data_IF_919070260940
#
_entry.id   IF_919070260940
#
_cell.length_a   1.000
_cell.length_b   1.000
_cell.length_c   1.000
_cell.angle_alpha   90.00
_cell.angle_beta   90.00
_cell.angle_gamma   90.00
#
_symmetry.space_group_name_H-M   'P 1'
#
loop_
_entity.id
_entity.type
_entity.pdbx_description
1 polymer ?
#
# COMPACT_ATOMS: atom_id res chain seq x y z
N UNK A 1 -9.68 18.98 -11.13
CA UNK A 1 -9.14 19.09 -9.41
C UNK A 1 -7.72 19.13 -9.76
N UNK A 2 -6.87 18.42 -9.98
CA UNK A 2 -5.60 18.15 -10.19
C UNK A 2 -4.88 18.90 -10.31
N UNK A 3 -4.81 19.78 -11.52
CA UNK A 3 -4.51 21.17 -12.31
C UNK A 3 -4.45 21.82 -10.99
N UNK A 4 -5.33 22.30 -9.77
CA UNK A 4 -5.17 23.24 -9.02
C UNK A 4 -4.85 22.60 -7.65
N UNK A 5 -4.26 21.40 -7.14
CA UNK A 5 -3.46 20.86 -6.37
C UNK A 5 -2.02 21.88 -6.24
N UNK A 6 -1.58 21.80 -7.39
CA UNK A 6 -0.11 22.73 -6.75
C UNK A 6 -0.28 24.47 -6.45
N UNK A 7 -1.41 24.68 -6.97
CA UNK A 7 -1.58 26.15 -6.60
C UNK A 7 -2.15 26.25 -5.00
N UNK A 8 -3.16 25.44 -4.92
CA UNK A 8 -3.35 24.93 -3.81
C UNK A 8 -2.56 24.40 -2.56
N UNK A 9 -1.61 23.77 -2.84
CA UNK A 9 -0.26 23.70 -1.98
C UNK A 9 1.25 24.41 -1.75
N UNK A 10 1.03 25.50 -2.98
CA UNK A 10 1.75 26.52 -2.80
C UNK A 10 0.90 27.78 -2.08
N UNK A 11 -0.33 27.27 -1.86
CA UNK A 11 -0.88 29.20 -0.98
C UNK A 11 -0.56 28.52 1.33
N UNK A 12 -0.34 27.05 0.69
CA UNK A 12 0.04 26.90 2.52
C UNK A 12 1.16 26.68 2.53
N UNK A 13 1.93 26.48 1.72
CA UNK A 13 3.85 26.18 1.81
C UNK A 13 4.33 26.96 2.02
N UNK A 14 5.72 26.66 2.78
CA UNK A 14 6.49 28.11 2.49
C UNK A 14 7.85 27.89 1.81
N UNK A 15 7.56 26.64 1.02
CA UNK A 15 8.74 26.40 0.14
C UNK A 15 8.08 25.99 -1.35
N UNK A 16 8.69 26.47 -2.31
CA UNK A 16 8.48 26.32 -3.97
C UNK A 16 7.78 24.91 -3.95
N UNK A 17 6.64 24.83 -4.66
CA UNK A 17 5.97 23.35 -5.06
C UNK A 17 6.31 22.72 -6.17
N UNK A 18 7.03 21.91 -6.01
CA UNK A 18 8.03 20.99 -7.27
C UNK A 18 6.65 20.21 -8.08
N UNK A 19 5.58 19.30 -7.35
CA UNK A 19 4.66 18.69 -8.05
C UNK A 19 3.51 18.55 -6.32
N UNK A 20 2.04 18.45 -6.79
CA UNK A 20 1.06 18.06 -5.62
C UNK A 20 0.33 17.42 -6.88
N UNK A 21 -0.87 16.45 -5.90
CA UNK A 21 -2.14 16.21 -6.59
C UNK A 21 -2.69 15.57 -5.74
N UNK A 22 -4.03 15.26 -6.34
CA UNK A 22 -4.75 14.81 -4.86
C UNK A 22 -4.68 13.23 -5.06
N UNK A 23 -5.03 12.46 -3.83
CA UNK A 23 -4.70 11.41 -3.32
C UNK A 23 -5.72 10.86 -3.00
N UNK A 24 -6.93 9.92 -2.84
CA UNK A 24 -8.39 9.19 -2.66
C UNK A 24 -7.73 7.93 -2.14
N UNK A 25 -8.50 7.40 -0.89
CA UNK A 25 -7.99 6.13 -0.88
C UNK A 25 -8.53 4.84 -1.39
N UNK A 26 -8.15 3.96 -1.64
CA UNK A 26 -8.80 2.56 -2.19
C UNK A 26 -9.08 2.12 -0.66
N UNK A 27 -10.72 2.37 -1.14
CA UNK A 27 -11.77 1.54 0.16
C UNK A 27 -12.17 0.16 -0.32
N UNK A 28 -11.94 -0.41 0.53
CA UNK A 28 -12.62 -2.02 0.51
C UNK A 28 -13.58 -2.44 -0.50
N UNK A 29 -14.53 -1.36 -0.27
CA UNK A 29 -15.69 -1.59 -0.88
C UNK A 29 -15.61 -1.41 -2.17
N UNK A 30 -14.31 -0.65 -3.13
CA UNK A 30 -14.52 -0.96 -4.46
C UNK A 30 -13.21 -1.97 -4.29
N UNK A 31 -12.70 -2.51 -3.73
CA UNK A 31 -11.87 -3.87 -4.19
C UNK A 31 -12.93 -4.77 -3.95
N UNK A 32 -14.04 -4.93 -3.15
CA UNK A 32 -15.09 -5.65 -3.13
C UNK A 32 -15.91 -5.63 -4.35
N UNK A 33 -16.42 -4.66 -5.21
CA UNK A 33 -16.67 -4.37 -5.78
C UNK A 33 -15.95 -4.96 -7.69
N UNK A 34 -14.78 -4.81 -7.40
CA UNK A 34 -14.05 -5.12 -8.77
C UNK A 34 -13.62 -6.83 -8.60
N UNK A 35 -13.63 -7.45 -7.09
CA UNK A 35 -13.82 -8.50 -7.46
C UNK A 35 -15.16 -9.34 -7.89
N UNK A 36 -16.21 -8.69 -8.11
CA UNK A 36 -17.35 -8.76 -8.89
C UNK A 36 -18.43 -9.41 -7.69
N UNK A 37 -18.07 -8.80 -6.92
CA UNK A 37 -19.24 -8.59 -5.51
C UNK A 37 -20.45 -7.81 -6.02
N UNK A 38 -21.08 -8.16 -6.72
CA UNK A 38 -23.12 -7.49 -6.95
C UNK A 38 -23.16 -6.50 -5.88
N UNK A 39 -23.80 -5.45 -6.22
CA UNK A 39 -24.24 -4.61 -5.20
C UNK A 39 -25.37 -5.40 -4.10
N UNK A 40 -26.29 -6.57 -4.52
CA UNK A 40 -26.56 -7.48 -4.64
C UNK A 40 -26.32 -8.28 -3.56
N UNK A 41 -25.14 -8.82 -3.33
CA UNK A 41 -24.29 -9.40 -2.89
C UNK A 41 -23.77 -8.79 -1.75
N UNK A 42 -23.12 -7.32 -2.05
CA UNK A 42 -22.79 -6.26 -0.63
C UNK A 42 -23.95 -6.33 0.23
N UNK A 43 -25.37 -6.50 -0.36
CA UNK A 43 -26.28 -6.27 0.88
C UNK A 43 -26.17 -6.86 1.60
N UNK A 44 -26.61 -8.28 1.24
CA UNK A 44 -26.31 -9.65 2.06
C UNK A 44 -24.99 -9.75 3.05
N UNK A 45 -24.14 -9.22 2.52
CA UNK A 45 -22.74 -9.16 3.10
C UNK A 45 -22.97 -8.04 4.48
N UNK A 46 -23.41 -7.53 4.22
CA UNK A 46 -23.33 -6.00 4.77
C UNK A 46 -24.58 -6.21 6.03
N UNK A 47 -25.67 -7.24 5.81
CA UNK A 47 -26.45 -7.57 6.54
C UNK A 47 -26.38 -8.81 7.40
N UNK A 48 -25.82 -9.69 6.81
CA UNK A 48 -25.42 -11.23 7.69
C UNK A 48 -24.11 -10.67 8.69
N UNK A 49 -23.14 -10.02 8.23
CA UNK A 49 -22.21 -9.07 8.92
C UNK A 49 -22.39 -8.45 9.77
N UNK A 50 -23.76 -8.14 9.95
CA UNK A 50 -24.42 -7.31 11.20
C UNK A 50 -24.06 -8.28 12.84
N UNK A 51 -23.10 -8.90 13.17
CA UNK A 51 -23.14 -9.18 14.12
C UNK A 51 -22.82 -8.44 15.12
N UNK A 52 -23.93 -8.47 16.20
CA UNK A 52 -23.08 -7.08 17.42
C UNK A 52 -22.36 -7.02 18.06
N UNK A 53 -20.95 -6.91 17.70
CA UNK A 53 -20.08 -6.69 17.85
C UNK A 53 -18.99 -5.60 17.81
N UNK A 54 -19.29 -4.62 19.44
CA UNK A 54 -18.55 -3.36 19.22
C UNK A 54 -18.24 -2.17 18.29
N UNK A 55 -19.33 -1.44 17.98
CA UNK A 55 -19.29 -0.32 17.13
C UNK A 55 -18.46 0.55 17.46
N UNK A 56 -17.64 0.40 17.93
CA UNK A 56 -15.91 1.23 18.09
C UNK A 56 -14.93 0.61 16.95
N UNK A 57 -14.99 -0.82 16.62
CA UNK A 57 -14.19 -1.92 15.83
C UNK A 57 -14.08 -0.93 14.41
N UNK A 58 -15.19 -0.57 14.14
CA UNK A 58 -15.51 -0.58 12.76
C UNK A 58 -14.50 1.15 12.41
N UNK A 59 -14.48 1.54 13.30
CA UNK A 59 -13.57 2.98 13.10
C UNK A 59 -12.19 2.89 13.26
N UNK A 60 -11.62 1.51 14.34
CA UNK A 60 -10.16 1.31 13.87
C UNK A 60 -10.09 0.67 12.86
N UNK A 61 -10.92 -0.31 12.34
CA UNK A 61 -10.32 -1.39 11.50
C UNK A 61 -10.16 0.30 10.09
N UNK A 62 -10.82 1.24 10.00
CA UNK A 62 -10.69 2.01 8.91
C UNK A 62 -9.52 2.94 9.63
N UNK A 63 -9.25 3.30 10.42
CA UNK A 63 -8.16 4.12 10.99
C UNK A 63 -6.86 3.11 10.26
N UNK A 64 -6.78 1.99 10.44
CA UNK A 64 -5.88 0.87 10.44
C UNK A 64 -5.74 1.02 8.64
N UNK A 65 -6.63 1.02 8.26
CA UNK A 65 -7.00 1.20 6.19
C UNK A 65 -6.02 1.89 6.28
N UNK A 66 -6.04 3.11 6.64
CA UNK A 66 -5.81 4.64 6.08
C UNK A 66 -4.38 5.09 6.78
N UNK A 67 -3.75 4.33 7.71
CA UNK A 67 -2.23 4.79 8.15
C UNK A 67 -2.68 6.18 9.10
N UNK A 68 -3.66 6.49 9.08
CA UNK A 68 -4.39 7.93 10.10
C UNK A 68 -4.24 9.06 9.12
N UNK A 69 -3.93 9.17 7.59
CA UNK A 69 -4.62 10.11 6.46
C UNK A 69 -6.14 9.78 6.45
N UNK A 70 -6.78 11.10 6.26
CA UNK A 70 -8.07 11.44 5.68
C UNK A 70 -8.32 10.46 4.51
N UNK A 71 -9.53 10.47 3.92
CA UNK A 71 -9.80 9.43 2.93
C UNK A 71 -9.40 10.17 1.62
N UNK A 72 -9.23 11.69 1.09
CA UNK A 72 -8.83 12.10 0.69
C UNK A 72 -7.91 13.44 1.27
N UNK A 73 -6.86 13.85 0.52
CA UNK A 73 -5.52 14.61 0.53
C UNK A 73 -5.22 15.30 -0.44
N UNK A 74 -4.28 16.29 -0.14
CA UNK A 74 -3.50 16.51 -1.27
C UNK A 74 -1.99 15.90 -1.51
N UNK A 75 -1.60 15.69 -1.78
CA UNK A 75 0.17 15.00 -1.33
C UNK A 75 0.54 15.99 -2.17
N UNK A 76 1.96 16.85 -1.36
CA UNK A 76 2.61 17.69 -2.50
C UNK A 76 4.13 17.53 -1.98
N UNK A 77 4.80 17.49 -3.41
CA UNK A 77 6.21 17.30 -3.18
C UNK A 77 7.05 18.93 -3.23
N UNK A 78 8.04 19.57 -1.87
CA UNK A 78 9.11 20.25 -2.26
C UNK A 78 10.48 19.70 -2.21
N UNK A 79 11.67 20.74 -2.14
CA UNK A 79 12.66 20.27 -2.11
C UNK A 79 13.06 19.01 -1.19
N UNK A 80 12.96 19.24 -0.13
CA UNK A 80 13.36 18.53 0.81
C UNK A 80 12.14 18.16 1.68
N UNK A 81 10.57 18.02 1.31
CA UNK A 81 9.90 17.58 1.66
C UNK A 81 8.73 17.16 0.87
N UNK A 82 7.92 15.87 2.03
CA UNK A 82 6.78 15.57 1.24
C UNK A 82 5.70 16.22 2.40
N UNK A 83 4.59 16.39 1.82
CA UNK A 83 3.58 16.96 2.78
C UNK A 83 2.05 16.31 2.35
N UNK A 84 1.39 16.06 3.39
CA UNK A 84 -0.39 15.84 3.16
C UNK A 84 -1.01 17.16 3.72
N UNK A 85 -1.51 17.73 2.87
CA UNK A 85 -2.40 18.71 2.38
C UNK A 85 -4.03 18.11 2.79
N UNK A 86 -4.59 18.81 3.59
CA UNK A 86 -6.17 19.14 4.22
C UNK A 86 -7.06 18.83 2.47
N UNK A 87 -7.49 18.17 1.84
CA UNK A 87 -8.02 18.33 0.94
C UNK A 87 -9.60 18.90 1.11
N UNK A 88 -9.43 20.42 1.47
CA UNK A 88 -10.57 21.47 1.54
C UNK A 88 -11.36 21.83 0.33
N UNK A 89 -12.15 21.65 -0.17
CA UNK A 89 -13.56 22.02 -1.21
C UNK A 89 -14.42 23.39 -0.54
N UNK A 90 -14.43 23.86 -1.81
CA UNK A 90 -15.63 25.04 -1.79
C UNK A 90 -16.46 25.15 -3.17
N UNK A 91 -17.67 24.13 -3.00
CA UNK A 91 -18.23 23.88 -3.82
C UNK A 91 -17.30 23.00 -5.49
N UNK A 92 -16.54 23.38 -6.40
CA UNK A 92 -16.01 22.32 -7.30
C UNK A 92 -15.07 22.56 -7.26
N UNK A 93 -14.42 24.17 -6.73
CA UNK A 93 -12.64 24.18 -6.19
C UNK A 93 -12.41 23.91 -5.41
N UNK A 94 -10.71 23.49 -5.14
CA UNK A 94 -10.54 23.08 -4.21
C UNK A 94 -9.53 23.87 -3.39
N UNK A 95 -9.59 24.13 -2.29
CA UNK A 95 -9.08 25.21 -1.82
C UNK A 95 -8.01 25.07 -0.62
N UNK A 96 -7.15 25.86 -0.41
CA UNK A 96 -6.14 25.96 0.67
C UNK A 96 -6.36 25.50 1.96
N UNK A 97 -6.35 23.74 2.31
CA UNK A 97 -6.72 23.58 3.40
C UNK A 97 -5.26 23.81 4.18
N UNK A 98 -5.24 22.96 6.08
CA UNK A 98 -4.15 22.92 6.19
C UNK A 98 -3.26 21.37 5.91
N UNK A 99 -1.58 22.25 6.45
CA UNK A 99 -0.63 21.07 6.00
C UNK A 99 -1.16 20.13 7.75
N UNK A 100 -1.14 18.75 7.04
CA UNK A 100 -1.95 17.71 8.03
C UNK A 100 -0.50 17.10 8.75
N UNK A 101 0.63 16.77 7.98
CA UNK A 101 1.72 15.83 8.02
C UNK A 101 2.62 16.34 7.05
N UNK A 102 3.92 16.08 7.88
CA UNK A 102 5.18 16.68 6.54
C UNK A 102 5.94 15.38 6.92
N UNK A 103 7.00 14.75 5.85
CA UNK A 103 8.19 14.05 6.57
C UNK A 103 9.29 14.37 5.32
N UNK A 104 10.54 14.21 5.59
CA UNK A 104 11.62 14.77 4.82
C UNK A 104 11.75 13.27 3.67
N UNK A 105 11.93 14.57 2.39
CA UNK A 105 11.57 13.68 1.59
C UNK A 105 12.29 12.65 1.06
N UNK A 106 13.75 12.58 1.77
CA UNK A 106 14.88 11.51 2.18
C UNK A 106 14.38 9.95 2.43
N UNK A 107 13.68 10.00 3.61
CA UNK A 107 13.35 8.91 4.20
C UNK A 107 11.86 8.61 3.74
N UNK A 108 10.75 9.46 3.03
CA UNK A 108 9.72 8.72 2.32
C UNK A 108 9.63 8.08 1.40
N UNK A 109 8.96 6.78 1.38
CA UNK A 109 9.14 5.53 0.08
C UNK A 109 7.22 5.74 0.24
N UNK A 110 7.22 5.92 -1.61
CA UNK A 110 6.29 5.40 -2.19
C UNK A 110 6.20 4.78 -3.19
N UNK A 111 5.22 4.03 -3.72
CA UNK A 111 5.29 3.11 -5.22
C UNK A 111 4.50 3.28 -6.13
N UNK A 112 4.17 3.22 -7.25
CA UNK A 112 3.18 2.83 -8.34
C UNK A 112 3.36 1.31 -8.37
N UNK A 113 1.93 0.71 -8.85
CA UNK A 113 1.94 -0.71 -8.94
C UNK A 113 1.85 -0.74 -10.23
N UNK A 114 2.05 -1.93 -10.37
CA UNK A 114 1.79 -2.39 -12.32
C UNK A 114 0.25 -1.78 -12.90
N UNK A 115 -0.14 -1.72 -13.94
CA UNK A 115 -1.49 -1.91 -14.40
C UNK A 115 -2.08 -3.18 -14.15
N UNK A 116 -1.24 -4.19 -14.34
CA UNK A 116 -2.26 -5.56 -14.10
C UNK A 116 -2.68 -5.67 -12.83
N UNK A 117 -1.97 -5.47 -11.39
CA UNK A 117 -2.08 -4.96 -10.10
C UNK A 117 -3.73 -3.70 -10.29
N UNK A 118 -3.22 -3.04 -10.73
CA UNK A 118 -4.07 -2.05 -10.92
C UNK A 118 -5.71 -2.42 -11.04
N UNK A 119 -5.47 -3.23 -11.89
CA UNK A 119 -6.57 -4.20 -12.29
C UNK A 119 -7.80 -5.20 -11.96
N UNK A 120 -6.38 -5.71 -11.03
CA UNK A 120 -7.04 -6.77 -10.00
C UNK A 120 -7.19 -6.11 -8.54
N UNK A 121 -7.12 -4.90 -8.39
CA UNK A 121 -7.61 -4.02 -7.61
C UNK A 121 -8.61 -3.25 -7.92
N UNK A 122 -9.54 -3.36 -8.73
CA UNK A 122 -10.22 -2.97 -9.16
C UNK A 122 -10.77 -1.17 -9.52
N UNK A 123 -9.22 -0.33 -9.63
CA UNK A 123 -8.58 0.79 -9.59
C UNK A 123 -9.14 1.32 -11.36
N UNK A 124 -10.31 2.05 -11.44
CA UNK A 124 -10.87 2.68 -12.67
C UNK A 124 -9.80 2.67 -13.64
N UNK A 125 -10.08 2.71 -14.43
CA UNK A 125 -9.02 3.17 -15.56
C UNK A 125 -8.28 4.19 -16.00
N UNK A 126 -9.15 5.58 -15.42
CA UNK A 126 -8.46 6.48 -15.42
C UNK A 126 -7.94 7.28 -13.94
N UNK A 127 -7.38 5.98 -13.34
CA UNK A 127 -6.88 6.18 -11.77
C UNK A 127 -5.68 4.76 -11.68
N UNK A 128 -4.11 5.64 -11.03
CA UNK A 128 -3.69 4.29 -10.52
C UNK A 128 -3.33 4.32 -9.11
N UNK A 129 -2.90 3.16 -8.55
CA UNK A 129 -2.59 3.16 -7.28
C UNK A 129 -1.07 3.78 -6.88
N UNK A 130 -1.20 4.53 -6.14
CA UNK A 130 0.23 4.67 -4.95
C UNK A 130 0.27 4.58 -3.74
N UNK A 131 1.15 3.25 -3.10
CA UNK A 131 1.24 2.85 -2.38
C UNK A 131 2.24 3.48 -1.73
N UNK A 132 1.96 4.45 -0.44
CA UNK A 132 2.49 5.09 0.50
C UNK A 132 3.10 4.29 1.51
N UNK A 133 4.38 4.15 2.42
CA UNK A 133 4.93 3.74 3.46
C UNK A 133 5.04 4.88 4.42
N UNK A 134 4.03 4.96 5.30
CA UNK A 134 3.44 6.26 6.05
C UNK A 134 3.63 5.75 7.44
N UNK A 135 4.79 6.54 8.17
CA UNK A 135 5.13 6.26 9.79
C UNK A 135 3.34 6.36 10.29
N UNK A 136 3.17 5.11 11.24
CA UNK A 136 1.97 5.25 11.74
C UNK A 136 2.67 5.88 13.30
N UNK A 137 1.72 7.06 13.23
CA UNK A 137 1.76 7.37 14.55
C UNK A 137 1.35 6.98 15.51
N UNK A 138 1.89 6.64 16.54
CA UNK A 138 1.82 5.71 17.65
C UNK A 138 0.38 5.98 17.89
N UNK A 139 -0.46 5.02 17.59
CA UNK A 139 -2.01 4.58 17.70
C UNK A 139 -1.74 4.19 18.94
N UNK A 140 -3.25 4.31 19.47
CA UNK A 140 -3.55 3.94 21.25
C UNK A 140 -3.93 2.39 20.98
N UNK A 141 -3.79 1.87 19.67
CA UNK A 141 -3.87 0.58 18.87
C UNK A 141 -2.34 -0.32 19.12
N UNK A 142 -2.68 -1.44 20.09
CA UNK A 142 -1.44 -1.85 20.01
C UNK A 142 -1.45 -3.00 19.10
N UNK A 143 -2.37 -3.55 18.22
CA UNK A 143 -1.88 -4.37 16.96
C UNK A 143 -1.14 -3.34 16.17
N UNK A 144 -2.00 -2.17 15.81
CA UNK A 144 -1.03 -1.00 14.87
C UNK A 144 0.87 -1.44 15.09
N UNK A 145 1.01 -0.64 16.85
CA UNK A 145 1.96 -1.33 17.08
C UNK A 145 2.70 -2.37 17.12
N UNK A 146 2.21 -3.34 16.98
CA UNK A 146 2.98 -4.72 16.86
C UNK A 146 3.41 -4.55 15.00
N UNK A 147 2.34 -4.17 14.47
CA UNK A 147 2.63 -3.85 12.52
C UNK A 147 3.78 -2.92 12.67
N UNK A 148 4.00 -1.75 13.32
CA UNK A 148 4.60 -1.03 12.84
C UNK A 148 5.89 -1.09 13.09
N UNK A 149 6.39 -2.18 14.60
CA UNK A 149 7.43 -2.85 15.32
C UNK A 149 8.35 -3.61 14.34
N UNK A 150 7.44 -4.54 13.71
CA UNK A 150 7.17 -5.38 12.81
C UNK A 150 8.28 -4.74 11.55
N UNK A 151 7.29 -3.81 10.84
CA UNK A 151 7.71 -2.92 10.02
C UNK A 151 9.23 -2.42 9.78
N UNK A 152 9.72 -2.06 11.18
CA UNK A 152 10.75 -1.16 11.41
C UNK A 152 12.17 -2.39 11.60
N UNK A 153 11.92 -3.61 12.26
CA UNK A 153 12.55 -4.35 11.99
C UNK A 153 13.29 -5.23 11.22
N UNK A 154 12.28 -5.10 10.07
CA UNK A 154 12.61 -5.06 9.00
C UNK A 154 13.15 -4.11 7.75
N UNK A 155 13.68 -3.21 8.32
CA UNK A 155 13.23 -1.57 7.92
C UNK A 155 12.77 -0.64 6.83
N UNK A 156 11.32 -0.96 7.20
CA UNK A 156 10.70 -0.44 6.52
C UNK A 156 10.16 1.26 7.41
N UNK A 157 9.85 2.37 6.81
CA UNK A 157 9.62 3.31 7.45
C UNK A 157 8.20 3.46 8.03
N UNK A 158 7.27 2.40 7.87
CA UNK A 158 5.98 2.71 8.03
C UNK A 158 5.11 1.51 7.59
N UNK A 159 4.03 1.26 7.80
CA UNK A 159 2.88 0.55 6.72
C UNK A 159 2.60 0.82 5.39
N UNK A 160 2.51 0.09 4.46
CA UNK A 160 2.10 -0.02 3.45
C UNK A 160 0.44 0.33 3.45
N UNK A 161 -0.07 1.62 2.36
CA UNK A 161 -1.41 2.20 2.52
C UNK A 161 -1.72 2.72 1.20
N UNK A 162 -3.08 1.90 0.84
CA UNK A 162 -2.95 2.37 -0.98
C UNK A 162 -3.65 3.15 -0.96
N UNK A 163 -3.54 4.19 -2.07
CA UNK A 163 -4.07 5.63 -2.24
C UNK A 163 -4.59 5.99 -3.98
N UNK A 164 -5.10 6.70 -4.61
CA UNK A 164 -5.24 6.20 -5.96
C UNK A 164 -5.01 7.54 -6.23
N UNK A 165 -3.97 7.93 -7.49
CA UNK A 165 -4.04 9.23 -7.95
C UNK A 165 -4.30 9.03 -9.22
N UNK A 166 -4.91 10.19 -9.87
CA UNK A 166 -5.37 9.78 -10.95
C UNK A 166 -4.04 9.66 -12.70
N UNK A 167 -4.40 8.89 -13.74
CA UNK A 167 -3.79 9.21 -14.94
C UNK A 167 -3.36 10.34 -15.54
N UNK A 168 -2.82 11.24 -15.12
CA UNK A 168 -2.76 12.85 -15.53
C UNK A 168 -1.56 13.39 -15.40
N UNK A 169 -1.41 14.91 -15.85
CA UNK A 169 -0.14 15.19 -16.26
C UNK A 169 0.70 15.68 -14.21
N UNK A 170 -0.88 16.04 -13.59
CA UNK A 170 -0.10 16.21 -12.54
C UNK A 170 0.26 15.32 -11.67
N UNK A 171 -0.33 14.19 -11.72
CA UNK A 171 -0.20 13.16 -10.72
C UNK A 171 1.17 12.44 -11.41
N UNK A 172 1.13 12.43 -12.84
CA UNK A 172 2.63 11.98 -13.35
C UNK A 172 4.25 12.79 -12.72
N UNK A 173 3.42 14.34 -12.77
CA UNK A 173 4.83 15.03 -11.50
C UNK A 173 5.24 14.64 -10.48
N UNK A 174 4.20 14.17 -9.58
CA UNK A 174 3.94 13.73 -8.08
C UNK A 174 5.39 12.69 -8.42
N UNK A 175 4.65 11.75 -9.03
CA UNK A 175 5.04 10.03 -8.95
C UNK A 175 6.90 10.36 -9.76
N UNK A 176 7.45 11.12 -10.77
CA UNK A 176 8.61 11.78 -10.84
C UNK A 176 9.20 12.02 -9.98
N UNK A 177 9.14 13.30 -9.39
CA UNK A 177 9.36 13.53 -8.03
C UNK A 177 9.73 12.76 -6.93
N UNK A 178 8.64 12.15 -6.43
CA UNK A 178 9.14 11.06 -5.67
C UNK A 178 10.20 10.02 -6.28
N UNK A 179 10.16 9.74 -7.58
CA UNK A 179 11.12 8.64 -7.91
C UNK A 179 11.99 9.30 -8.36
N UNK A 180 12.87 10.73 -8.92
CA UNK A 180 13.53 11.55 -8.90
C UNK A 180 14.85 11.53 -7.51
N UNK A 181 14.21 11.32 -6.11
CA UNK A 181 14.57 10.80 -4.85
C UNK A 181 14.81 9.59 -4.41
N UNK A 182 14.68 8.95 -5.53
CA UNK A 182 15.09 7.10 -5.44
C UNK A 182 14.71 6.35 -4.45
N UNK A 183 13.04 6.55 -4.55
CA UNK A 183 11.92 6.47 -3.63
C UNK A 183 10.91 5.59 -4.18
N UNK A 184 10.51 5.38 -5.17
CA UNK A 184 9.87 4.72 -6.23
C UNK A 184 10.35 3.98 -7.14
N UNK A 185 10.27 2.18 -6.31
CA UNK A 185 10.93 1.22 -7.41
C UNK A 185 9.44 0.71 -7.88
N UNK A 186 9.24 0.34 -8.97
CA UNK A 186 8.68 -0.25 -9.86
C UNK A 186 8.29 -2.01 -9.63
N UNK A 187 7.72 -2.29 -8.51
CA UNK A 187 7.97 -4.00 -8.16
C UNK A 187 7.62 -4.85 -9.46
N UNK A 188 7.87 -5.61 -10.06
CA UNK A 188 7.18 -6.58 -9.92
C UNK A 188 6.95 -7.66 -9.50
N UNK A 189 5.82 -8.17 -9.14
CA UNK A 189 5.28 -8.51 -8.11
C UNK A 189 5.49 -10.00 -7.86
N UNK A 190 7.10 -10.83 -8.52
CA UNK A 190 6.96 -12.00 -8.14
C UNK A 190 8.49 -12.09 -7.86
N UNK A 191 9.22 -11.28 -7.69
CA UNK A 191 10.89 -11.27 -7.52
C UNK A 191 11.65 -10.42 -6.51
N UNK A 192 11.24 -10.23 -6.33
CA UNK A 192 12.14 -9.35 -5.50
C UNK A 192 11.90 -8.93 -4.00
N UNK A 193 12.25 -10.17 -3.00
CA UNK A 193 12.60 -10.07 -1.49
C UNK A 193 14.21 -9.44 -1.87
N UNK A 194 14.21 -8.41 -1.61
CA UNK A 194 15.47 -7.40 -1.24
C UNK A 194 16.94 -7.90 -0.57
N UNK A 195 17.88 -8.97 -0.95
CA UNK A 195 19.07 -9.10 -0.40
C UNK A 195 19.95 -8.28 -0.15
N UNK A 196 20.36 -8.16 0.58
CA UNK A 196 21.26 -7.08 0.97
C UNK A 196 22.69 -7.02 0.00
N UNK A 197 22.58 -6.00 -0.70
CA UNK A 197 23.81 -5.83 -1.97
C UNK A 197 24.80 -5.13 -0.94
N UNK A 198 25.81 -5.58 -0.37
CA UNK A 198 26.70 -5.28 -0.70
C UNK A 198 27.88 -5.05 -2.29
N UNK A 199 28.71 -4.19 -2.19
CA UNK A 199 29.49 -3.96 -3.15
C UNK A 199 30.58 -4.39 -3.36
N UNK A 200 30.81 -5.77 -4.38
CA UNK A 200 32.25 -5.66 -5.18
C UNK A 200 32.52 -6.97 -5.34
N UNK A 201 33.12 -6.62 -7.25
CA UNK A 201 34.19 -7.59 -7.76
C UNK A 201 33.05 -8.46 -8.58
N UNK A 202 33.96 -8.15 -10.45
CA UNK A 202 33.40 -8.88 -11.19
C UNK A 202 33.96 -10.64 -11.69
N UNK A 203 32.72 -11.20 -12.44
CA UNK A 203 32.82 -11.91 -13.25
C UNK A 203 31.77 -12.85 -13.95
N UNK A 204 31.26 -12.47 -14.70
CA UNK A 204 30.48 -13.17 -15.80
C UNK A 204 29.33 -13.98 -15.68
N UNK A 205 28.22 -14.34 -16.75
CA UNK A 205 27.44 -14.26 -16.87
C UNK A 205 26.91 -15.91 -16.83
N UNK A 206 26.10 -16.44 -15.51
CA UNK A 206 25.79 -17.91 -15.17
C UNK A 206 24.60 -18.17 -15.00
N UNK A 207 23.06 -18.12 -15.55
CA UNK A 207 21.82 -19.06 -15.56
C UNK A 207 21.54 -19.24 -13.83
N UNK A 208 20.78 -18.13 -13.51
CA UNK A 208 20.21 -18.13 -11.97
C UNK A 208 18.93 -18.72 -11.97
N UNK A 209 18.71 -20.32 -12.27
CA UNK A 209 17.35 -20.73 -11.89
C UNK A 209 17.52 -20.40 -10.35
N UNK A 210 16.50 -20.01 -9.58
CA UNK A 210 16.31 -20.04 -8.09
C UNK A 210 15.90 -21.47 -8.20
N UNK A 211 16.79 -21.69 -6.60
CA UNK A 211 16.71 -23.19 -6.12
C UNK A 211 15.20 -23.10 -5.91
N UNK A 212 14.33 -23.96 -6.40
CA UNK A 212 13.26 -24.65 -6.07
C UNK A 212 13.20 -25.50 -4.33
N UNK A 213 12.39 -25.22 -3.23
CA UNK A 213 12.64 -25.87 -2.22
C UNK A 213 12.38 -27.04 -2.29
N UNK A 214 13.12 -27.90 -1.30
CA UNK A 214 13.44 -29.45 -1.46
C UNK A 214 12.28 -29.99 -0.76
N UNK A 215 11.70 -31.20 -0.92
CA UNK A 215 10.40 -31.94 -0.82
C UNK A 215 10.47 -32.04 0.66
N UNK A 216 11.61 -31.93 1.29
CA UNK A 216 12.02 -31.79 2.99
C UNK A 216 11.03 -30.59 3.26
N UNK A 217 11.78 -29.38 2.64
CA UNK A 217 11.56 -28.13 3.49
C UNK A 217 9.85 -27.45 3.13
N UNK A 218 9.42 -28.16 2.22
CA UNK A 218 7.99 -28.24 2.34
C UNK A 218 6.96 -28.65 2.81
N UNK A 219 7.14 -30.19 3.67
CA UNK A 219 6.92 -31.20 4.02
C UNK A 219 7.06 -30.68 6.13
N UNK A 220 8.18 -29.88 5.99
CA UNK A 220 8.28 -29.26 7.29
C UNK A 220 7.33 -28.15 7.46
N UNK A 221 7.26 -26.96 6.52
CA UNK A 221 6.49 -26.01 6.57
C UNK A 221 5.07 -25.81 6.51
N UNK A 222 4.76 -27.11 5.72
CA UNK A 222 3.23 -27.77 5.73
C UNK A 222 3.30 -28.22 7.44
N UNK A 223 3.82 -28.75 8.14
CA UNK A 223 3.62 -29.50 9.50
C UNK A 223 3.45 -28.17 10.10
N UNK A 224 4.44 -27.12 10.56
CA UNK A 224 4.20 -26.00 11.29
C UNK A 224 3.28 -25.08 10.56
N UNK A 225 2.98 -25.05 9.58
CA UNK A 225 0.78 -24.79 9.35
C UNK A 225 -0.01 -25.39 9.91
N UNK A 226 0.27 -26.60 10.30
CA UNK A 226 -0.57 -27.76 10.62
C UNK A 226 -0.66 -27.16 12.27
N UNK A 227 0.63 -27.11 12.74
CA UNK A 227 0.65 -26.87 14.29
C UNK A 227 0.08 -25.39 14.83
N UNK A 228 0.29 -24.60 13.97
CA UNK A 228 -0.47 -23.20 14.13
C UNK A 228 -1.76 -23.02 13.95
N UNK A 229 -2.51 -24.27 13.56
CA UNK A 229 -4.31 -24.02 12.71
C UNK A 229 -4.49 -23.36 11.65
N UNK A 230 -3.42 -23.06 10.72
CA UNK A 230 -3.66 -21.92 9.61
C UNK A 230 -4.07 -23.24 8.34
N UNK A 231 -3.78 -24.79 8.75
CA UNK A 231 -4.35 -25.61 7.72
C UNK A 231 -5.32 -26.71 8.40
N UNK A 232 -6.49 -26.90 7.67
CA UNK A 232 -7.08 -28.27 8.55
C UNK A 232 -6.74 -29.46 8.37
N UNK A 233 -6.60 -30.29 9.37
CA UNK A 233 -6.48 -31.34 8.69
C UNK A 233 -6.44 -32.10 7.22
N UNK A 234 -7.54 -32.04 7.03
CA UNK A 234 -8.26 -32.36 5.87
C UNK A 234 -7.26 -31.93 4.44
N UNK A 235 -6.77 -30.55 4.53
CA UNK A 235 -5.86 -29.96 3.62
C UNK A 235 -4.87 -30.31 4.03
N UNK A 236 -3.99 -30.54 5.30
CA UNK A 236 -3.14 -30.78 5.12
C UNK A 236 -2.67 -32.66 4.51
N UNK A 237 -3.81 -33.32 5.02
CA UNK A 237 -3.63 -34.87 4.00
C UNK A 237 -3.46 -34.41 2.68
N UNK A 238 -4.68 -33.36 2.22
CA UNK A 238 -4.30 -33.69 0.53
C UNK A 238 -3.16 -32.94 0.16
N UNK A 239 -2.36 -31.74 0.68
CA UNK A 239 -1.30 -31.08 0.37
C UNK A 239 0.23 -31.94 0.46
N UNK A 240 0.24 -33.04 1.68
CA UNK A 240 1.14 -33.68 1.83
C UNK A 240 1.64 -34.96 0.79
N UNK A 241 -0.03 -35.15 0.33
CA UNK A 241 -0.09 -36.28 -1.12
C UNK A 241 0.56 -35.71 -2.19
N UNK A 242 0.14 -34.30 -2.59
CA UNK A 242 0.64 -33.70 -3.56
C UNK A 242 1.57 -33.50 -3.80
N UNK A 243 3.00 -33.38 -2.06
CA UNK A 243 4.44 -33.13 -2.41
C UNK A 243 4.97 -34.78 -2.62
N UNK A 244 4.15 -35.56 -2.33
CA UNK A 244 4.96 -37.42 -2.45
C UNK A 244 4.82 -37.12 -3.82
N UNK A 245 3.70 -37.08 -4.56
CA UNK A 245 3.52 -37.09 -5.84
C UNK A 245 4.54 -36.64 -6.80
N UNK A 246 4.42 -35.20 -6.35
CA UNK A 246 6.11 -34.68 -6.92
C UNK A 246 7.70 -35.48 -7.05
N UNK A 247 7.58 -36.26 -6.29
CA UNK A 247 8.67 -37.18 -6.39
C UNK A 247 8.62 -38.17 -7.72
#
# INVERSE_FOLDING_TARGET
MNQQAAAVAAAVLSQPVEAATRCEHASTDMVAEAAGASRFTRGVAKFFGRVPTLGNLGGMLKQMETGGLPETFVLAVTRDQVHVIEDKRSHRDLVAGRVLRSWDRADFKARTVTPEWNVSRGVPDDRQLLVLWVPIEASSNPYLQAGVRAAAEAGQPGLPTDFMVAKDAPSQRLIDALDAAGHVRVVDVLGDAEEAQDPEDAADPSDVSSPRPSTTERLQELETLRATGVVSEAEYARKREQIIDEL
#
